data_IF_721963288503
#
_entry.id   IF_721963288503
#
_cell.length_a   1.000
_cell.length_b   1.000
_cell.length_c   1.000
_cell.angle_alpha   90.00
_cell.angle_beta   90.00
_cell.angle_gamma   90.00
#
_symmetry.space_group_name_H-M   'P 1'
#
loop_
_entity.id
_entity.type
_entity.pdbx_description
1 polymer ?
#
# COMPACT_ATOMS: atom_id res chain seq x y z
N UNK A 1 -36.10 30.25 4.44
CA UNK A 1 -35.17 29.70 5.74
C UNK A 1 -34.42 28.16 5.59
N UNK A 2 -35.03 27.70 4.59
CA UNK A 2 -35.19 26.08 5.08
C UNK A 2 -33.45 25.52 4.17
N UNK A 3 -32.80 26.29 3.16
CA UNK A 3 -31.39 25.84 2.41
C UNK A 3 -30.29 26.03 3.61
N UNK A 4 -30.89 27.28 4.54
CA UNK A 4 -29.27 27.38 5.46
C UNK A 4 -29.20 26.55 6.69
N UNK A 5 -30.58 25.83 6.74
CA UNK A 5 -30.58 24.37 7.85
C UNK A 5 -29.98 23.16 6.96
N UNK A 6 -30.16 23.09 5.74
CA UNK A 6 -30.07 21.79 4.70
C UNK A 6 -28.26 21.82 4.80
N UNK A 7 -27.64 23.12 4.47
CA UNK A 7 -26.55 23.28 4.31
C UNK A 7 -25.50 22.70 5.17
N UNK A 8 -26.29 23.42 6.45
CA UNK A 8 -25.43 22.95 7.66
C UNK A 8 -25.11 21.54 8.61
N UNK A 9 -26.44 20.77 8.02
CA UNK A 9 -26.39 19.45 8.55
C UNK A 9 -25.57 18.64 7.48
N UNK A 10 -25.43 18.81 6.43
CA UNK A 10 -24.64 18.06 5.26
C UNK A 10 -23.43 18.00 5.69
N UNK A 11 -23.28 19.65 5.85
CA UNK A 11 -21.47 20.41 6.41
C UNK A 11 -20.99 18.88 7.68
N UNK A 12 -21.86 19.04 8.81
CA UNK A 12 -21.62 18.77 10.01
C UNK A 12 -21.78 17.24 9.48
N UNK A 13 -22.26 16.42 9.27
CA UNK A 13 -22.51 14.91 8.64
C UNK A 13 -20.93 14.52 7.88
N UNK A 14 -20.09 15.52 6.77
CA UNK A 14 -19.34 15.20 6.68
C UNK A 14 -17.88 15.23 7.03
N UNK A 15 -17.99 16.53 8.21
CA UNK A 15 -16.63 15.92 9.12
C UNK A 15 -16.84 15.27 10.14
N UNK A 16 -17.76 14.63 10.48
CA UNK A 16 -17.91 13.81 11.60
C UNK A 16 -17.34 12.74 10.89
N UNK A 17 -17.79 12.40 9.27
CA UNK A 17 -16.82 10.95 8.65
C UNK A 17 -15.22 10.81 8.63
N UNK A 18 -15.39 12.24 8.06
CA UNK A 18 -13.59 12.22 7.56
C UNK A 18 -13.03 11.85 9.28
N UNK A 19 -13.34 12.60 10.49
CA UNK A 19 -12.52 12.40 11.78
C UNK A 19 -12.60 10.76 12.24
N UNK A 20 -14.08 10.23 12.30
CA UNK A 20 -13.95 8.81 12.11
C UNK A 20 -12.89 8.03 11.64
N UNK A 21 -12.67 8.65 9.92
CA UNK A 21 -12.01 7.85 8.87
C UNK A 21 -10.56 7.73 9.53
N UNK A 22 -10.17 9.04 9.76
CA UNK A 22 -8.93 9.80 10.37
C UNK A 22 -8.26 8.70 11.64
N UNK A 23 -8.97 8.56 12.58
CA UNK A 23 -8.86 7.91 13.82
C UNK A 23 -8.57 6.58 13.03
N UNK A 24 -9.66 5.73 12.61
CA UNK A 24 -9.49 4.35 12.28
C UNK A 24 -7.98 4.19 11.40
N UNK A 25 -7.50 5.14 10.53
CA UNK A 25 -6.23 4.97 9.92
C UNK A 25 -5.45 5.18 10.90
N UNK A 26 -5.14 6.00 12.32
CA UNK A 26 -4.24 5.91 13.24
C UNK A 26 -3.80 4.66 13.86
N UNK A 27 -5.26 4.51 14.49
CA UNK A 27 -5.60 2.74 14.99
C UNK A 27 -4.58 1.78 13.83
N UNK A 28 -4.84 1.42 12.91
CA UNK A 28 -4.39 0.79 11.67
C UNK A 28 -2.54 0.96 12.12
N UNK A 29 -2.24 2.46 11.62
CA UNK A 29 -0.93 2.74 11.72
C UNK A 29 -0.64 2.36 12.63
N UNK A 30 -0.73 2.42 13.95
CA UNK A 30 0.14 2.14 15.16
C UNK A 30 -0.05 0.49 15.72
N UNK A 31 -1.06 -0.37 15.01
CA UNK A 31 -1.06 -1.96 14.89
C UNK A 31 0.10 -2.09 13.93
N UNK A 32 -0.06 -1.70 12.94
CA UNK A 32 1.35 -2.07 11.82
C UNK A 32 2.47 -1.55 12.32
N UNK A 33 2.57 -0.56 12.88
CA UNK A 33 4.55 -0.09 13.74
C UNK A 33 4.78 -1.11 15.00
N UNK A 34 3.54 -1.58 15.67
CA UNK A 34 3.59 -2.43 16.54
C UNK A 34 4.13 -4.11 15.80
N UNK A 35 3.27 -4.26 14.99
CA UNK A 35 3.63 -5.54 13.70
C UNK A 35 5.05 -5.72 13.02
N UNK A 36 6.04 -4.40 12.71
CA UNK A 36 6.87 -4.38 12.56
C UNK A 36 7.66 -4.52 13.04
N UNK A 37 7.43 -4.28 14.53
CA UNK A 37 8.53 -4.22 15.49
C UNK A 37 8.33 -5.46 15.86
N UNK A 38 7.80 -6.24 16.55
CA UNK A 38 7.59 -7.64 17.24
C UNK A 38 7.57 -8.62 16.61
N UNK A 39 7.04 -8.44 15.15
CA UNK A 39 6.74 -9.77 14.30
C UNK A 39 7.81 -10.04 13.22
N UNK A 40 7.14 -8.80 11.94
CA UNK A 40 8.17 -8.88 11.17
C UNK A 40 9.81 -8.97 10.98
N UNK A 41 9.91 -7.56 11.78
CA UNK A 41 11.30 -7.26 11.85
C UNK A 41 12.00 -7.77 13.18
N UNK A 42 11.17 -8.63 14.25
CA UNK A 42 11.79 -8.63 15.77
C UNK A 42 13.44 -9.06 15.91
N UNK A 43 13.99 -10.32 14.64
CA UNK A 43 15.52 -10.20 14.74
C UNK A 43 15.84 -9.16 13.75
N UNK A 44 15.81 -8.03 13.75
CA UNK A 44 16.91 -7.56 12.74
C UNK A 44 16.61 -5.95 13.62
N UNK A 45 15.40 -5.86 13.88
CA UNK A 45 15.48 -4.59 14.61
C UNK A 45 16.67 -3.58 15.83
N UNK A 46 17.10 -4.38 16.37
CA UNK A 46 18.14 -4.64 17.44
C UNK A 46 19.21 -4.12 16.60
N UNK A 47 19.50 -4.16 14.82
CA UNK A 47 20.50 -3.49 14.42
C UNK A 47 20.37 -2.46 13.53
N UNK A 48 19.08 -2.03 13.70
CA UNK A 48 17.98 -0.56 12.35
C UNK A 48 18.73 0.59 13.59
N UNK A 49 19.05 1.82 12.37
CA UNK A 49 18.90 2.57 12.69
C UNK A 49 18.04 3.72 12.61
N UNK A 50 17.38 5.01 13.42
CA UNK A 50 16.35 5.58 13.36
C UNK A 50 15.71 5.30 11.78
N UNK A 51 16.85 5.99 10.71
CA UNK A 51 16.49 5.98 9.18
C UNK A 51 15.97 4.83 8.41
N UNK A 52 16.27 3.69 9.08
CA UNK A 52 15.83 2.84 8.87
C UNK A 52 14.72 2.39 8.73
N UNK A 53 14.13 2.75 9.76
CA UNK A 53 12.60 2.32 10.44
C UNK A 53 11.64 3.13 9.17
N UNK A 54 11.89 3.64 8.35
CA UNK A 54 10.82 4.57 7.24
C UNK A 54 10.30 3.51 6.55
N UNK A 55 8.95 4.36 6.15
CA UNK A 55 7.88 3.81 5.51
C UNK A 55 6.88 4.44 5.35
N UNK A 56 6.29 4.38 3.87
CA UNK A 56 5.03 4.62 3.51
C UNK A 56 4.30 3.72 3.36
N UNK A 57 2.69 3.86 3.52
CA UNK A 57 1.33 2.69 3.89
C UNK A 57 0.21 2.89 2.87
N UNK A 58 -0.28 2.50 2.47
CA UNK A 58 -1.84 2.72 1.95
C UNK A 58 -2.85 1.75 1.98
N UNK A 59 -3.84 1.99 2.16
CA UNK A 59 -5.26 1.04 2.65
C UNK A 59 -5.96 1.42 1.24
N UNK A 60 -6.09 -0.28 0.64
CA UNK A 60 -6.76 -0.37 -0.36
C UNK A 60 -7.57 -1.59 -0.27
N UNK A 61 -8.92 -1.91 -0.94
CA UNK A 61 -9.55 -3.38 -1.04
C UNK A 61 -8.93 -4.03 -2.26
N UNK A 62 -8.17 -4.47 -2.27
CA UNK A 62 -7.40 -5.69 -3.11
C UNK A 62 -7.98 -6.93 -3.44
N UNK A 63 -9.39 -7.09 -2.68
CA UNK A 63 -10.10 -8.55 -2.97
C UNK A 63 -11.56 -8.16 -2.89
N UNK A 64 -12.10 -7.38 -2.90
CA UNK A 64 -13.41 -6.65 -3.20
C UNK A 64 -14.61 -6.94 -1.85
N UNK A 65 -13.89 -7.24 -1.02
CA UNK A 65 -14.65 -7.87 0.74
C UNK A 65 -14.85 -7.10 1.78
N UNK A 66 -15.06 -5.70 1.12
CA UNK A 66 -15.07 -4.12 1.72
C UNK A 66 -13.79 -4.45 2.90
N UNK A 67 -12.99 -5.13 2.84
CA UNK A 67 -12.29 -4.65 4.15
C UNK A 67 -10.62 -4.40 3.15
N UNK A 68 -9.99 -3.14 3.89
CA UNK A 68 -8.71 -2.81 3.22
C UNK A 68 -7.82 -3.50 3.48
N UNK A 69 -6.84 -4.32 2.61
CA UNK A 69 -5.45 -4.24 2.82
C UNK A 69 -4.55 -3.19 3.13
N UNK A 70 -3.14 -3.78 3.98
CA UNK A 70 -2.54 -2.55 4.11
C UNK A 70 -0.71 -2.67 3.16
N UNK A 71 -0.63 -1.89 2.60
CA UNK A 71 0.07 -1.92 1.34
C UNK A 71 1.63 -1.03 2.10
N UNK A 72 2.82 -1.55 2.16
CA UNK A 72 3.55 -1.08 2.76
C UNK A 72 4.62 -1.05 1.77
N UNK A 73 5.42 0.49 1.62
CA UNK A 73 6.77 0.34 1.05
C UNK A 73 7.87 0.79 2.03
N UNK A 74 8.90 0.06 2.22
CA UNK A 74 10.04 0.38 3.22
C UNK A 74 10.95 1.47 2.29
N UNK A 75 11.08 2.75 2.69
CA UNK A 75 11.74 3.57 1.87
C UNK A 75 13.55 3.79 2.05
N UNK A 76 13.46 3.28 3.42
CA UNK A 76 15.17 3.32 3.36
C UNK A 76 16.26 2.38 2.98
N UNK A 77 17.48 2.64 3.03
CA UNK A 77 18.76 2.08 2.09
C UNK A 77 19.40 0.39 2.86
N UNK A 78 18.20 0.44 3.75
CA UNK A 78 18.27 -0.92 4.66
C UNK A 78 17.69 -1.87 3.63
N UNK A 79 16.24 -1.33 3.04
CA UNK A 79 15.33 -2.09 2.11
C UNK A 79 15.63 -1.58 0.85
N UNK A 80 16.44 -1.12 0.59
CA UNK A 80 16.46 -0.34 -1.00
C UNK A 80 17.91 -0.96 -1.89
N UNK A 81 17.83 -0.85 -2.53
CA UNK A 81 19.34 -1.36 -3.44
C UNK A 81 18.94 -0.97 -4.96
N UNK A 82 20.13 -0.72 -5.84
CA UNK A 82 19.95 -0.70 -7.24
C UNK A 82 19.08 -1.33 -8.15
N UNK A 83 17.98 -2.52 -7.85
CA UNK A 83 17.16 -3.08 -8.52
C UNK A 83 15.47 -2.57 -7.67
N UNK A 84 15.46 -2.09 -6.69
CA UNK A 84 14.29 -1.38 -6.21
C UNK A 84 14.05 -1.89 -4.72
N UNK A 85 12.79 -1.70 -3.67
CA UNK A 85 12.48 -1.72 -2.54
C UNK A 85 11.71 -2.70 -1.94
N UNK A 86 12.07 -2.92 -0.96
CA UNK A 86 11.31 -3.83 0.03
C UNK A 86 9.34 -3.67 -0.19
N UNK A 87 8.68 -4.09 -0.67
CA UNK A 87 7.02 -4.15 -0.14
C UNK A 87 6.53 -5.06 0.78
N UNK A 88 5.84 -4.86 1.14
CA UNK A 88 4.86 -5.46 2.51
C UNK A 88 3.26 -5.53 2.01
N UNK A 89 2.39 -6.80 1.91
CA UNK A 89 1.02 -6.76 2.19
C UNK A 89 0.70 -7.45 3.08
N UNK A 90 -0.06 -6.95 3.60
CA UNK A 90 -0.92 -7.27 4.79
C UNK A 90 -1.92 -7.85 4.47
N UNK A 91 -3.26 -8.06 4.90
CA UNK A 91 -4.56 -8.61 5.17
C UNK A 91 -5.05 -7.50 6.41
N UNK A 92 -6.03 -7.28 6.56
CA UNK A 92 -7.03 -6.25 7.56
C UNK A 92 -7.03 -6.72 8.28
N UNK A 93 -5.96 -8.05 9.15
CA UNK A 93 -5.82 -8.61 10.50
C UNK A 93 -4.64 -8.41 10.82
N UNK A 94 -3.57 -7.88 10.04
CA UNK A 94 -1.77 -7.72 9.99
C UNK A 94 -1.55 -9.17 9.20
N UNK A 95 -2.21 -10.53 9.06
CA UNK A 95 -2.09 -11.67 8.42
C UNK A 95 -0.62 -10.86 6.87
N UNK A 96 0.12 -11.37 7.04
CA UNK A 96 0.98 -11.64 5.85
C UNK A 96 0.82 -12.15 4.68
N UNK A 97 0.55 -11.34 3.44
CA UNK A 97 0.37 -12.11 2.25
C UNK A 97 1.03 -12.29 1.46
N UNK A 98 1.97 -11.29 1.19
CA UNK A 98 3.38 -11.18 0.28
C UNK A 98 4.76 -10.08 0.72
N UNK A 99 5.33 -10.81 0.43
CA UNK A 99 6.66 -9.67 0.33
C UNK A 99 7.03 -10.11 -1.05
N UNK A 100 7.38 -8.43 -1.30
CA UNK A 100 7.65 -8.19 -3.05
C UNK A 100 9.18 -7.44 -2.67
N UNK A 101 10.10 -8.69 -3.79
CA UNK A 101 11.12 -7.80 -3.37
C UNK A 101 11.71 -7.07 -4.82
N UNK A 102 12.64 -6.63 -4.51
CA UNK A 102 13.24 -6.12 -5.84
C UNK A 102 11.76 -5.03 -6.88
N UNK A 103 11.08 -4.01 -5.87
CA UNK A 103 9.72 -3.52 -6.62
C UNK A 103 9.86 -2.29 -6.26
N UNK A 104 9.74 -1.10 -7.83
CA UNK A 104 9.88 0.06 -7.67
C UNK A 104 8.37 0.84 -7.55
N UNK A 105 8.27 1.84 -6.65
CA UNK A 105 7.00 2.15 -7.21
C UNK A 105 7.34 3.02 -8.98
N UNK A 106 5.81 4.13 -9.29
CA UNK A 106 4.61 3.61 -8.83
C UNK A 106 4.36 2.10 -9.11
N UNK A 107 2.87 1.90 -7.85
CA UNK A 107 2.12 0.56 -7.90
C UNK A 107 0.39 1.03 -8.91
N UNK A 108 0.51 0.51 -9.50
CA UNK A 108 -1.24 0.57 -9.60
C UNK A 108 -2.06 -0.57 -9.83
N UNK A 109 -2.99 -0.71 -9.03
CA UNK A 109 -4.50 -1.41 -9.02
C UNK A 109 -5.09 -1.19 -9.71
N UNK A 110 -5.85 -2.51 -10.78
CA UNK A 110 -6.94 -2.79 -11.67
C UNK A 110 -7.76 -3.57 -10.75
N UNK A 111 -8.38 -2.85 -10.17
CA UNK A 111 -10.10 -3.96 -9.33
C UNK A 111 -10.63 -4.91 -10.32
N UNK A 112 -10.91 -5.72 -9.88
CA UNK A 112 -11.25 -6.88 -10.53
C UNK A 112 -12.71 -7.17 -9.40
N UNK A 113 -13.96 -6.89 -10.32
CA UNK A 113 -15.20 -7.27 -9.01
C UNK A 113 -14.96 -9.11 -8.59
N UNK A 114 -15.28 -9.28 -7.60
CA UNK A 114 -15.28 -10.42 -7.13
C UNK A 114 -13.97 -11.51 -7.45
N UNK A 115 -12.68 -10.63 -7.60
CA UNK A 115 -11.78 -11.09 -7.15
C UNK A 115 -10.34 -10.42 -6.84
N UNK A 116 -9.11 -10.67 -6.40
CA UNK A 116 -8.22 -10.13 -6.18
C UNK A 116 -7.57 -9.74 -7.39
N UNK A 117 -7.32 -7.95 -7.01
CA UNK A 117 -7.44 -6.90 -8.03
C UNK A 117 -5.85 -7.42 -9.12
N UNK A 118 -4.97 -7.06 -10.19
CA UNK A 118 -4.14 -7.02 -10.55
C UNK A 118 -3.60 -5.83 -9.90
N UNK A 119 -2.12 -6.38 -9.84
CA UNK A 119 -0.99 -4.88 -9.29
C UNK A 119 -0.37 -4.66 -10.50
N UNK A 120 0.43 -3.68 -10.99
CA UNK A 120 0.85 -3.21 -11.53
C UNK A 120 1.90 -2.38 -11.41
N UNK A 121 3.61 -2.64 -12.12
CA UNK A 121 4.68 -1.79 -11.58
C UNK A 121 5.41 -1.86 -12.74
N UNK A 122 6.50 -0.90 -12.51
CA UNK A 122 7.74 -0.25 -13.77
C UNK A 122 9.01 -1.18 -13.57
N UNK A 123 9.13 -2.14 -14.33
CA UNK A 123 10.68 -2.93 -14.15
C UNK A 123 11.17 -2.69 -15.04
N UNK A 124 12.79 -1.44 -15.28
CA UNK A 124 13.63 -1.39 -16.86
C UNK A 124 12.59 -0.87 -17.76
N UNK A 125 11.78 -0.11 -17.15
CA UNK A 125 10.95 0.70 -18.71
C UNK A 125 9.85 -0.47 -18.98
N UNK A 126 9.67 -1.78 -18.56
CA UNK A 126 8.49 -2.58 -19.22
C UNK A 126 7.78 -2.00 -17.94
N UNK A 127 5.96 -2.38 -18.04
CA UNK A 127 5.51 -2.51 -17.44
C UNK A 127 4.69 -3.99 -16.48
N UNK A 128 4.89 -4.41 -15.57
CA UNK A 128 4.83 -5.83 -15.05
C UNK A 128 3.51 -5.62 -14.21
N UNK A 129 2.85 -7.14 -14.73
CA UNK A 129 1.36 -7.40 -14.36
C UNK A 129 2.09 -8.53 -13.34
N UNK A 130 0.93 -8.56 -12.17
CA UNK A 130 1.25 -9.13 -10.73
C UNK A 130 -0.09 -9.94 -10.95
N UNK A 131 -0.02 -11.01 -10.78
CA UNK A 131 -1.98 -11.76 -10.89
C UNK A 131 -1.29 -12.26 -9.56
N UNK A 132 -2.60 -12.37 -8.60
CA UNK A 132 -2.82 -13.20 -7.63
C UNK A 132 -3.15 -14.71 -8.04
N UNK A 133 -2.23 -15.40 -7.59
CA UNK A 133 -2.27 -17.14 -7.99
C UNK A 133 -2.14 -17.76 -6.68
N UNK A 134 -2.97 -18.99 -6.33
CA UNK A 134 -2.81 -19.69 -5.41
C UNK A 134 -2.41 -19.22 -4.01
N UNK A 135 -3.31 -18.15 -3.35
CA UNK A 135 -2.81 -17.74 -2.66
C UNK A 135 -2.00 -16.22 -2.09
N UNK A 136 -0.98 -15.99 -3.15
CA UNK A 136 -0.43 -14.99 -3.16
C UNK A 136 0.20 -14.01 -4.64
N UNK A 137 0.66 -13.10 -4.58
CA UNK A 137 1.04 -12.61 -5.87
C UNK A 137 2.87 -12.64 -5.80
N UNK A 138 3.22 -12.76 -6.97
CA UNK A 138 4.90 -12.90 -7.22
C UNK A 138 5.61 -11.57 -6.49
N UNK A 139 6.87 -12.71 -5.55
CA UNK A 139 6.93 -12.45 -5.01
C UNK A 139 8.38 -11.35 -5.66
N UNK A 140 8.48 -11.52 -6.51
CA UNK A 140 9.86 -10.55 -7.74
C UNK A 140 9.13 -10.10 -8.83
N UNK A 141 8.83 -9.08 -8.79
CA UNK A 141 7.77 -8.54 -10.26
C UNK A 141 9.15 -8.52 -11.41
N UNK A 142 10.31 -8.13 -10.90
CA UNK A 142 11.31 -8.23 -11.73
C UNK A 142 11.27 -9.55 -13.12
N UNK A 143 10.80 -10.67 -12.52
CA UNK A 143 10.73 -12.07 -13.15
C UNK A 143 8.76 -12.44 -13.23
N UNK A 144 8.03 -11.32 -13.13
CA UNK A 144 7.26 -11.59 -13.63
C UNK A 144 6.57 -10.76 -14.97
N UNK A 145 5.53 -11.84 -15.79
CA UNK A 145 5.26 -11.23 -17.04
C UNK A 145 5.32 -9.68 -17.55
N UNK A 146 5.42 -9.29 -18.83
CA UNK A 146 5.24 -8.26 -19.12
C UNK A 146 3.32 -8.20 -19.38
N UNK A 147 3.09 -7.00 -18.76
CA UNK A 147 1.80 -6.68 -19.43
C UNK A 147 1.19 -6.59 -21.15
N UNK A 148 0.63 -6.64 -21.08
CA UNK A 148 0.10 -6.62 -22.99
C UNK A 148 -0.33 -5.23 -23.13
N UNK A 149 -0.18 -4.18 -22.16
CA UNK A 149 -0.57 -2.46 -22.29
C UNK A 149 0.84 -2.47 -22.29
N UNK A 150 2.05 -1.62 -22.73
CA UNK A 150 2.79 -0.79 -22.72
C UNK A 150 2.91 0.26 -21.65
N UNK A 151 1.67 0.72 -21.53
CA UNK A 151 1.37 2.03 -20.56
C UNK A 151 0.38 1.70 -19.68
N UNK A 152 0.36 2.56 -18.30
CA UNK A 152 -1.09 2.41 -17.45
C UNK A 152 -2.17 2.79 -17.56
N UNK A 153 -3.12 2.35 -17.44
CA UNK A 153 -4.08 2.63 -17.79
C UNK A 153 -4.74 4.02 -17.01
N UNK A 154 -5.24 4.56 -17.69
CA UNK A 154 -6.59 5.54 -16.96
C UNK A 154 -7.67 5.77 -15.57
N UNK A 155 -7.93 4.40 -15.74
CA UNK A 155 -8.84 3.88 -14.64
C UNK A 155 -8.06 3.08 -13.29
N UNK A 156 -6.71 2.81 -13.75
CA UNK A 156 -6.47 2.21 -12.49
C UNK A 156 -5.79 2.97 -11.20
N UNK A 157 -5.88 2.67 -10.30
CA UNK A 157 -5.37 3.53 -9.23
C UNK A 157 -4.06 3.21 -8.84
N UNK A 158 -3.68 4.37 -8.51
CA UNK A 158 -2.11 4.95 -8.15
C UNK A 158 -1.92 4.35 -6.77
N UNK A 159 -1.49 3.66 -6.20
CA UNK A 159 -1.12 3.68 -4.71
C UNK A 159 -0.13 4.00 -3.71
N UNK A 160 0.88 3.90 -4.84
CA UNK A 160 2.19 4.21 -4.56
C UNK A 160 2.78 5.51 -5.48
N UNK A 161 3.37 6.45 -5.47
CA UNK A 161 4.27 6.96 -6.26
C UNK A 161 5.78 7.14 -6.39
N UNK A 162 6.15 7.02 -7.72
CA UNK A 162 7.76 7.23 -7.79
C UNK A 162 8.29 8.59 -6.70
N UNK A 163 7.89 9.43 -6.95
CA UNK A 163 7.82 10.78 -6.08
C UNK A 163 7.58 10.60 -4.85
N UNK A 164 8.63 10.15 -3.78
CA UNK A 164 7.91 10.11 -2.18
C UNK A 164 7.57 11.23 -1.74
N UNK A 165 8.22 12.37 -2.15
CA UNK A 165 7.68 13.49 -1.25
C UNK A 165 5.77 13.65 -1.21
N UNK A 166 5.45 13.06 -2.53
CA UNK A 166 3.65 12.84 -2.58
C UNK A 166 3.17 12.03 -1.11
N UNK A 167 3.78 11.21 -0.96
CA UNK A 167 3.51 10.58 0.32
C UNK A 167 3.62 10.73 1.60
N UNK A 168 2.68 10.45 2.86
CA UNK A 168 3.21 10.27 4.55
C UNK A 168 4.87 9.17 4.28
N UNK A 169 5.46 9.62 4.80
CA UNK A 169 6.90 8.89 5.50
C UNK A 169 6.35 9.29 6.94
N UNK A 170 6.06 7.36 7.52
CA UNK A 170 5.95 6.92 8.92
C UNK A 170 7.61 6.57 9.21
N UNK A 171 7.30 6.36 10.88
CA UNK A 171 8.16 5.78 11.62
C UNK A 171 8.00 4.85 12.03
N UNK A 172 8.30 3.63 13.00
CA UNK A 172 8.09 2.51 13.92
C UNK A 172 9.21 2.29 14.34
#
# INVERSE_FOLDING_TARGET
MIHKFLSLVLIISLLTACQAKKSNNDEILNKVKTYLVHDFLKDEIQFMTSTDKQFQMTLVDLNDDGKDEIFIQFVSPYFCGTGGCTFLLLDSQLKHINTFSVTRAPIYVETIKNNWANLYTVNRGELKILEFKNGKYPNNPSVAKNATSTEPSKNWLQIFNDDLDKQTIYTF
#
